data_IF_931997885890
#
_entry.id   IF_931997885890
#
_cell.length_a   1.000
_cell.length_b   1.000
_cell.length_c   1.000
_cell.angle_alpha   90.00
_cell.angle_beta   90.00
_cell.angle_gamma   90.00
#
_symmetry.space_group_name_H-M   'P 1'
#
loop_
_entity.id
_entity.type
_entity.pdbx_description
1 polymer ?
#
# COMPACT_ATOMS: atom_id res chain seq x y z
N UNK A 1 25.98 -59.07 -24.85
CA UNK A 1 26.63 -58.38 -26.15
C UNK A 1 26.04 -58.50 -27.60
N UNK A 2 26.23 -57.13 -27.89
CA UNK A 2 25.01 -56.83 -29.53
C UNK A 2 25.40 -55.81 -29.73
N UNK A 3 25.93 -55.57 -31.31
CA UNK A 3 26.82 -54.60 -31.92
C UNK A 3 26.17 -53.39 -32.02
N UNK A 4 27.05 -52.50 -31.72
CA UNK A 4 27.58 -51.28 -32.18
C UNK A 4 27.63 -50.74 -34.02
N UNK A 5 26.37 -49.99 -33.98
CA UNK A 5 26.24 -49.68 -35.96
C UNK A 5 26.76 -48.21 -36.02
N UNK A 6 27.54 -48.20 -35.94
CA UNK A 6 28.55 -46.81 -36.51
C UNK A 6 27.82 -46.26 -38.07
N UNK A 7 27.60 -45.26 -37.66
CA UNK A 7 26.75 -44.45 -38.89
C UNK A 7 27.64 -43.29 -39.25
N UNK A 8 28.73 -43.19 -39.80
CA UNK A 8 29.40 -42.05 -40.36
C UNK A 8 28.27 -41.05 -41.10
N UNK A 9 28.36 -39.58 -40.62
CA UNK A 9 27.31 -38.38 -41.40
C UNK A 9 28.44 -37.53 -42.17
N UNK A 10 28.68 -37.23 -43.32
CA UNK A 10 29.40 -36.40 -43.84
C UNK A 10 29.20 -35.34 -43.43
N UNK A 11 30.32 -34.24 -42.93
CA UNK A 11 30.61 -33.02 -43.02
C UNK A 11 30.46 -32.31 -44.17
N UNK A 12 29.10 -31.70 -44.34
CA UNK A 12 29.24 -30.77 -45.35
C UNK A 12 29.26 -29.06 -45.15
N UNK A 13 30.30 -28.51 -45.03
CA UNK A 13 31.12 -27.45 -44.76
C UNK A 13 29.86 -26.64 -45.86
N UNK A 14 28.82 -25.52 -45.35
CA UNK A 14 28.48 -24.75 -45.89
C UNK A 14 28.88 -23.46 -45.24
N UNK A 15 30.02 -22.80 -45.90
CA UNK A 15 30.89 -21.71 -45.55
C UNK A 15 30.16 -20.34 -46.36
N UNK A 16 28.64 -20.04 -46.02
CA UNK A 16 28.00 -19.30 -46.61
C UNK A 16 28.00 -17.99 -45.59
N UNK A 17 28.54 -16.59 -46.36
CA UNK A 17 29.20 -15.87 -45.69
C UNK A 17 27.64 -14.47 -46.00
N UNK A 18 27.50 -14.82 -44.89
CA UNK A 18 25.84 -13.93 -44.86
C UNK A 18 26.15 -13.04 -44.01
N UNK A 19 26.00 -11.39 -44.53
CA UNK A 19 25.84 -10.72 -43.74
C UNK A 19 24.64 -10.26 -42.63
N UNK A 20 25.42 -10.44 -41.75
CA UNK A 20 25.16 -10.54 -40.21
C UNK A 20 24.32 -8.95 -39.99
N UNK A 21 23.08 -8.67 -40.62
CA UNK A 21 22.61 -8.08 -40.53
C UNK A 21 22.38 -7.58 -38.53
N UNK A 22 22.77 -6.66 -37.97
CA UNK A 22 22.80 -6.66 -37.16
C UNK A 22 21.48 -6.34 -36.80
N UNK A 23 20.85 -7.38 -36.16
CA UNK A 23 19.59 -7.43 -35.28
C UNK A 23 19.74 -5.99 -34.33
N UNK A 24 18.75 -5.16 -34.44
CA UNK A 24 18.66 -4.10 -33.17
C UNK A 24 18.39 -4.49 -31.94
N UNK A 25 18.68 -4.03 -30.89
CA UNK A 25 18.70 -4.95 -29.65
C UNK A 25 17.10 -4.48 -29.24
N UNK A 26 16.52 -5.82 -29.42
CA UNK A 26 15.45 -5.79 -28.23
C UNK A 26 15.58 -5.81 -27.16
N UNK A 27 13.82 -4.65 -26.61
CA UNK A 27 14.06 -4.23 -25.89
C UNK A 27 13.88 -5.09 -24.69
N UNK A 28 14.71 -5.06 -23.29
CA UNK A 28 14.69 -5.78 -22.53
C UNK A 28 13.52 -6.12 -21.66
N UNK A 29 12.94 -7.00 -21.66
CA UNK A 29 11.28 -7.50 -20.62
C UNK A 29 11.59 -6.46 -19.35
N UNK A 30 9.86 -5.42 -19.12
CA UNK A 30 10.15 -4.81 -18.14
C UNK A 30 9.98 -5.63 -17.01
N UNK A 31 9.96 -5.31 -16.12
CA UNK A 31 9.80 -5.69 -14.36
C UNK A 31 8.15 -6.09 -14.21
N UNK A 32 7.16 -5.70 -15.02
CA UNK A 32 5.86 -6.62 -14.70
C UNK A 32 6.02 -7.59 -15.77
N UNK A 33 7.06 -7.48 -17.01
CA UNK A 33 6.23 -8.23 -18.06
C UNK A 33 7.55 -9.84 -17.36
N UNK A 34 8.28 -9.93 -16.35
CA UNK A 34 8.98 -11.45 -15.85
C UNK A 34 7.98 -11.23 -14.80
N UNK A 35 7.41 -10.84 -14.13
CA UNK A 35 6.28 -10.86 -12.84
C UNK A 35 4.94 -11.41 -13.71
N UNK A 36 4.80 -11.51 -14.74
CA UNK A 36 3.88 -12.07 -15.61
C UNK A 36 4.13 -13.49 -15.55
N UNK A 37 5.34 -13.34 -16.38
CA UNK A 37 6.06 -14.44 -17.07
C UNK A 37 6.22 -15.24 -15.79
N UNK A 38 6.32 -14.99 -14.34
CA UNK A 38 6.72 -15.94 -13.67
C UNK A 38 5.67 -16.43 -12.85
N UNK A 39 4.74 -15.81 -12.93
CA UNK A 39 2.92 -16.50 -12.36
C UNK A 39 2.68 -17.13 -13.98
N UNK A 40 2.75 -17.18 -15.20
CA UNK A 40 3.15 -18.36 -15.95
C UNK A 40 3.64 -19.68 -15.54
N UNK A 41 4.56 -19.25 -15.42
CA UNK A 41 5.73 -20.28 -15.23
C UNK A 41 4.76 -20.92 -14.15
N UNK A 42 4.83 -20.28 -12.80
CA UNK A 42 4.47 -21.19 -11.39
C UNK A 42 2.73 -21.61 -11.32
N UNK A 43 2.11 -21.28 -12.67
CA UNK A 43 0.46 -22.09 -12.83
C UNK A 43 0.70 -23.04 -13.36
N UNK A 44 1.81 -23.05 -14.49
CA UNK A 44 2.33 -24.23 -15.37
C UNK A 44 2.86 -25.12 -14.82
N UNK A 45 3.46 -25.12 -13.78
CA UNK A 45 4.11 -26.08 -12.60
C UNK A 45 3.44 -26.62 -11.97
N UNK A 46 2.24 -25.90 -11.20
CA UNK A 46 1.26 -26.51 -10.12
C UNK A 46 0.49 -27.14 -11.10
N UNK A 47 -0.12 -26.67 -12.54
CA UNK A 47 -0.90 -27.92 -13.36
C UNK A 47 -0.26 -29.30 -13.58
N UNK A 48 1.07 -29.41 -14.32
CA UNK A 48 1.43 -30.26 -14.52
C UNK A 48 1.68 -31.27 -12.88
N UNK A 49 2.40 -30.88 -11.76
CA UNK A 49 2.15 -31.28 -10.67
C UNK A 49 0.80 -32.09 -9.83
N UNK A 50 -0.10 -31.34 -10.67
CA UNK A 50 -1.97 -31.86 -9.83
C UNK A 50 -2.14 -33.38 -11.21
N UNK A 51 -1.75 -32.80 -11.95
CA UNK A 51 -1.77 -33.91 -13.33
C UNK A 51 -1.01 -34.75 -12.83
N UNK A 52 -0.06 -34.91 -12.71
CA UNK A 52 1.05 -35.96 -11.89
C UNK A 52 0.59 -36.70 -10.83
N UNK A 53 -0.65 -36.12 -9.80
CA UNK A 53 -1.45 -36.72 -8.58
C UNK A 53 -2.68 -37.26 -8.71
N UNK A 54 -2.92 -37.33 -10.31
CA UNK A 54 -4.16 -37.86 -10.83
C UNK A 54 -5.56 -36.04 -10.69
N UNK A 55 -5.09 -35.47 -10.67
CA UNK A 55 -6.43 -34.49 -10.52
C UNK A 55 -6.24 -33.81 -11.96
N UNK A 56 -7.10 -33.15 -12.39
CA UNK A 56 -7.69 -31.97 -13.49
C UNK A 56 -7.76 -30.79 -12.65
N UNK A 57 -6.69 -30.02 -13.73
CA UNK A 57 -6.31 -28.41 -13.11
C UNK A 57 -5.91 -27.85 -14.10
N UNK A 58 -6.77 -26.22 -14.40
CA UNK A 58 -6.67 -25.92 -15.43
C UNK A 58 -6.02 -24.76 -14.86
N UNK A 59 -5.28 -23.92 -15.74
CA UNK A 59 -3.77 -23.08 -15.85
C UNK A 59 -4.45 -22.23 -15.60
N UNK A 60 -4.80 -21.17 -14.54
CA UNK A 60 -5.16 -20.26 -14.09
C UNK A 60 -4.42 -18.69 -14.32
N UNK A 61 -4.21 -18.38 -15.32
CA UNK A 61 -3.32 -17.23 -15.85
C UNK A 61 -3.71 -16.34 -16.61
N UNK A 62 -4.64 -14.96 -16.26
CA UNK A 62 -5.12 -13.97 -17.26
C UNK A 62 -4.24 -13.76 -18.20
N UNK A 63 -4.78 -13.75 -19.72
CA UNK A 63 -4.09 -13.51 -20.78
C UNK A 63 -2.98 -12.48 -20.92
N UNK A 64 -1.88 -12.06 -21.15
CA UNK A 64 -0.82 -10.95 -21.29
C UNK A 64 -2.16 -9.56 -21.61
N UNK A 65 -1.99 -8.99 -21.01
CA UNK A 65 -2.79 -7.99 -21.20
C UNK A 65 -2.14 -7.02 -21.75
N UNK A 66 -2.52 -6.45 -23.16
CA UNK A 66 -1.70 -5.51 -23.65
C UNK A 66 -2.09 -4.31 -22.63
N UNK A 67 -0.98 -3.60 -22.19
CA UNK A 67 -1.14 -2.18 -20.72
C UNK A 67 -0.59 -1.46 -21.69
N UNK A 68 -0.99 -0.48 -22.02
CA UNK A 68 -1.09 1.13 -22.49
C UNK A 68 -0.10 1.45 -22.11
N UNK A 69 0.93 1.96 -23.16
CA UNK A 69 2.14 3.41 -22.73
C UNK A 69 1.43 4.19 -21.45
N UNK A 70 0.42 4.81 -21.61
CA UNK A 70 -0.52 5.23 -20.68
C UNK A 70 -1.09 4.81 -19.50
N UNK A 71 -1.44 3.43 -19.36
CA UNK A 71 -1.68 2.79 -18.37
C UNK A 71 -0.15 2.59 -17.64
N UNK A 72 1.06 2.44 -18.21
CA UNK A 72 2.12 2.06 -17.58
C UNK A 72 2.87 3.13 -16.52
N UNK A 73 2.25 4.35 -17.27
CA UNK A 73 2.85 6.04 -17.04
C UNK A 73 2.06 5.98 -15.55
N UNK A 74 0.89 5.75 -15.50
CA UNK A 74 -0.38 5.89 -14.64
C UNK A 74 0.49 4.82 -13.41
N UNK A 75 0.52 3.44 -13.48
CA UNK A 75 0.70 2.53 -12.54
C UNK A 75 2.39 2.60 -12.28
N UNK A 76 3.37 3.44 -13.32
CA UNK A 76 4.56 3.88 -12.27
C UNK A 76 4.53 5.39 -11.45
N UNK A 77 3.45 6.20 -11.63
CA UNK A 77 3.27 7.27 -10.72
C UNK A 77 4.25 8.45 -11.11
N UNK A 78 3.77 8.25 -13.19
CA UNK A 78 4.08 9.86 -13.39
C UNK A 78 2.91 10.58 -13.56
N UNK A 79 3.35 11.84 -12.77
CA UNK A 79 2.96 12.71 -12.44
C UNK A 79 1.91 13.34 -13.54
N UNK A 80 1.83 13.77 -14.32
CA UNK A 80 1.28 14.20 -15.66
C UNK A 80 0.48 13.26 -15.81
N UNK A 81 0.71 12.03 -16.37
CA UNK A 81 -0.38 11.08 -16.55
C UNK A 81 -1.20 11.24 -15.31
N UNK A 82 -0.99 10.91 -14.24
CA UNK A 82 -1.71 11.11 -12.79
C UNK A 82 -2.11 11.85 -13.07
N UNK A 83 -2.09 13.21 -12.99
CA UNK A 83 -2.55 14.79 -12.86
C UNK A 83 -4.26 14.35 -13.89
N UNK A 84 -3.87 14.30 -14.92
CA UNK A 84 -4.75 14.04 -16.38
C UNK A 84 -6.03 13.17 -15.79
N UNK A 85 -5.53 11.88 -15.10
CA UNK A 85 -6.55 10.71 -14.54
C UNK A 85 -7.42 11.53 -13.91
N UNK A 86 -6.64 12.28 -12.63
CA UNK A 86 -7.68 12.50 -11.82
C UNK A 86 -8.32 14.06 -12.22
N UNK A 87 -8.26 14.88 -13.33
CA UNK A 87 -8.93 16.24 -13.74
C UNK A 87 -10.35 15.59 -14.32
N UNK A 88 -10.23 14.00 -15.37
CA UNK A 88 -11.17 13.23 -15.74
C UNK A 88 -11.75 12.19 -14.53
N UNK A 89 -11.42 12.11 -14.09
CA UNK A 89 -11.94 10.99 -13.28
C UNK A 89 -11.84 11.02 -11.70
N UNK A 90 -11.62 11.74 -11.24
CA UNK A 90 -11.38 12.54 -9.34
C UNK A 90 -10.19 10.90 -9.31
N UNK A 91 -10.12 10.17 -8.26
CA UNK A 91 -9.95 9.34 -8.11
C UNK A 91 -9.99 8.23 -7.98
N UNK A 92 -11.10 8.11 -8.53
CA UNK A 92 -11.66 6.79 -9.68
C UNK A 92 -12.97 6.27 -8.42
N UNK A 93 -13.03 6.55 -7.33
CA UNK A 93 -14.04 6.32 -6.55
C UNK A 93 -15.38 6.18 -7.07
N UNK A 94 -15.65 7.03 -7.91
CA UNK A 94 -17.05 7.25 -8.46
C UNK A 94 -17.28 6.57 -10.01
N UNK A 95 -15.94 6.90 -10.70
CA UNK A 95 -15.23 7.03 -12.04
C UNK A 95 -16.51 5.82 -13.17
N UNK A 96 -16.15 4.65 -12.23
CA UNK A 96 -17.29 4.00 -12.93
C UNK A 96 -18.45 3.65 -13.29
N UNK A 97 -19.50 4.84 -12.42
CA UNK A 97 -20.65 4.83 -12.21
C UNK A 97 -21.00 6.20 -13.46
N UNK A 98 -19.94 7.04 -13.18
CA UNK A 98 -20.17 8.51 -13.73
C UNK A 98 -20.15 7.70 -15.24
N UNK A 99 -19.27 6.93 -15.46
CA UNK A 99 -18.47 6.93 -16.91
C UNK A 99 -18.27 5.29 -17.61
N UNK A 100 -19.76 4.84 -17.12
CA UNK A 100 -20.21 3.40 -17.44
C UNK A 100 -19.21 2.48 -18.96
N UNK A 101 -19.66 3.26 -19.51
CA UNK A 101 -18.69 2.71 -20.96
C UNK A 101 -17.83 3.20 -21.33
N UNK A 102 -16.50 4.04 -20.31
CA UNK A 102 -15.32 3.74 -20.45
C UNK A 102 -14.25 2.49 -19.33
N UNK A 103 -13.49 1.94 -20.12
CA UNK A 103 -13.17 1.31 -19.25
C UNK A 103 -11.72 1.46 -18.78
N UNK A 104 -11.29 2.69 -18.84
CA UNK A 104 -10.29 2.80 -17.86
C UNK A 104 -10.89 3.74 -16.78
N UNK A 105 -12.14 4.02 -16.61
CA UNK A 105 -12.56 4.25 -15.65
C UNK A 105 -12.92 3.48 -14.32
N UNK A 106 -13.04 2.17 -15.13
CA UNK A 106 -13.45 0.60 -13.82
C UNK A 106 -11.90 0.87 -13.35
N UNK A 107 -12.41 0.45 -11.96
CA UNK A 107 -11.21 0.25 -10.83
C UNK A 107 -11.10 -0.98 -10.40
N UNK A 108 -12.04 -1.59 -10.74
CA UNK A 108 -12.04 -3.38 -11.02
C UNK A 108 -12.10 -4.05 -12.08
N UNK A 109 -10.67 -4.63 -12.14
CA UNK A 109 -11.33 -6.02 -13.15
C UNK A 109 -11.90 -6.96 -12.27
N UNK A 110 -12.62 -7.41 -12.56
CA UNK A 110 -13.55 -8.59 -12.39
C UNK A 110 -12.83 -9.68 -13.05
N UNK A 111 -11.67 -10.38 -12.13
CA UNK A 111 -11.25 -11.38 -12.27
C UNK A 111 -11.75 -12.65 -12.04
N UNK A 112 -12.73 -13.01 -13.31
CA UNK A 112 -13.20 -14.33 -13.43
C UNK A 112 -12.30 -15.36 -12.94
N UNK A 113 -12.07 -15.57 -11.55
CA UNK A 113 -10.70 -16.54 -11.45
C UNK A 113 -11.32 -18.20 -11.03
N UNK A 114 -12.75 -18.57 -11.92
CA UNK A 114 -13.33 -19.49 -12.20
C UNK A 114 -13.17 -21.03 -13.21
N UNK A 115 -11.78 -20.79 -13.75
CA UNK A 115 -10.88 -21.72 -14.28
C UNK A 115 -11.47 -23.39 -14.15
N UNK A 116 -11.05 -23.47 -12.67
CA UNK A 116 -11.39 -24.09 -11.70
C UNK A 116 -12.40 -24.62 -10.91
N UNK A 117 -13.22 -23.88 -10.58
CA UNK A 117 -14.14 -23.71 -10.27
C UNK A 117 -15.52 -25.02 -10.57
N UNK A 118 -15.50 -25.03 -11.85
CA UNK A 118 -16.45 -26.58 -12.41
C UNK A 118 -15.76 -27.25 -12.07
N UNK A 119 -14.46 -27.62 -12.11
CA UNK A 119 -13.58 -28.89 -11.73
C UNK A 119 -14.41 -29.39 -10.30
N UNK A 120 -14.12 -28.12 -9.32
CA UNK A 120 -13.91 -28.76 -7.60
C UNK A 120 -15.64 -28.78 -7.79
N UNK A 121 -16.66 -28.05 -7.62
CA UNK A 121 -18.14 -28.29 -8.23
C UNK A 121 -18.48 -29.75 -7.88
N UNK A 122 -17.31 -30.44 -8.89
CA UNK A 122 -17.97 -31.77 -9.74
C UNK A 122 -16.83 -32.85 -8.75
N UNK A 123 -16.45 -32.27 -7.81
CA UNK A 123 -15.52 -33.66 -6.76
C UNK A 123 -16.93 -33.57 -5.42
N UNK A 124 -16.66 -35.21 -5.42
CA UNK A 124 -17.43 -35.44 -3.87
C UNK A 124 -16.71 -34.85 -2.95
N UNK A 125 -17.26 -34.78 -1.47
CA UNK A 125 -16.21 -34.55 -0.61
C UNK A 125 -15.12 -34.56 -0.36
N UNK A 126 -14.58 -35.88 -0.45
CA UNK A 126 -13.51 -36.57 0.17
C UNK A 126 -12.70 -36.25 -1.23
N UNK A 127 -12.99 -36.54 -2.63
CA UNK A 127 -11.89 -36.04 -3.62
C UNK A 127 -11.74 -34.67 -3.32
N UNK A 128 -12.64 -33.33 -3.04
CA UNK A 128 -12.57 -32.44 -3.14
C UNK A 128 -11.68 -32.12 -2.14
N UNK A 129 -11.15 -32.20 -0.53
CA UNK A 129 -10.03 -32.52 0.28
C UNK A 129 -9.00 -33.10 -0.54
N UNK A 130 -8.88 -34.29 -0.87
CA UNK A 130 -8.04 -34.83 -1.69
C UNK A 130 -6.98 -34.05 -3.02
N UNK A 131 -8.05 -33.41 -3.35
CA UNK A 131 -7.94 -32.39 -4.60
C UNK A 131 -7.01 -31.05 -3.78
N UNK A 132 -7.79 -30.23 -2.91
CA UNK A 132 -7.22 -29.37 -1.47
C UNK A 132 -5.84 -29.60 -1.25
N UNK A 133 -5.53 -30.62 -0.77
CA UNK A 133 -4.38 -31.14 -0.63
C UNK A 133 -3.01 -31.32 -1.26
N UNK A 134 -3.50 -31.85 -2.51
CA UNK A 134 -2.93 -32.02 -3.50
C UNK A 134 -2.43 -30.80 -4.35
N UNK A 135 -3.55 -29.70 -4.32
CA UNK A 135 -3.00 -28.49 -5.09
C UNK A 135 -2.53 -27.82 -4.25
N UNK A 136 -2.29 -27.39 -2.57
CA UNK A 136 -1.55 -26.40 -2.08
C UNK A 136 -0.12 -27.26 -1.66
N UNK A 137 -0.27 -28.36 -1.75
CA UNK A 137 1.30 -29.04 -2.20
C UNK A 137 1.87 -28.76 -3.40
N UNK A 138 1.26 -29.10 -4.46
CA UNK A 138 1.91 -28.63 -5.99
C UNK A 138 1.92 -26.77 -5.85
N UNK A 139 1.12 -25.93 -4.86
CA UNK A 139 1.28 -24.71 -5.46
C UNK A 139 2.74 -24.14 -4.22
N UNK A 140 2.66 -24.72 -2.87
CA UNK A 140 3.94 -24.42 -2.19
C UNK A 140 5.46 -24.69 -3.31
N UNK A 141 5.57 -25.78 -4.10
CA UNK A 141 6.24 -26.18 -4.75
C UNK A 141 6.67 -25.39 -5.58
N UNK A 142 5.85 -24.94 -6.17
CA UNK A 142 5.96 -23.63 -7.24
C UNK A 142 6.31 -22.44 -6.49
N UNK A 143 5.70 -21.85 -5.56
CA UNK A 143 6.64 -20.51 -5.18
C UNK A 143 7.79 -20.81 -4.73
N UNK A 144 8.09 -22.01 -4.07
CA UNK A 144 9.63 -22.39 -3.55
C UNK A 144 10.64 -22.18 -4.96
N UNK A 145 10.23 -23.32 -5.61
CA UNK A 145 10.88 -23.07 -7.12
C UNK A 145 11.15 -21.68 -7.59
N UNK A 146 10.27 -20.73 -7.75
CA UNK A 146 10.43 -19.77 -8.47
C UNK A 146 10.68 -18.39 -7.95
N UNK A 147 10.41 -18.51 -6.60
CA UNK A 147 10.57 -17.54 -5.72
C UNK A 147 11.90 -17.38 -4.57
N UNK A 148 12.42 -18.72 -4.40
CA UNK A 148 12.99 -19.41 -3.52
C UNK A 148 12.25 -19.44 -1.76
N UNK A 149 10.92 -18.52 -1.88
CA UNK A 149 10.83 -18.94 -0.74
C UNK A 149 10.09 -19.87 -0.23
N UNK A 150 10.25 -20.14 0.85
CA UNK A 150 9.99 -21.78 1.53
C UNK A 150 8.70 -20.78 2.44
N UNK A 151 7.32 -22.09 2.25
CA UNK A 151 6.20 -21.50 2.77
C UNK A 151 5.48 -22.65 2.88
N UNK A 152 5.00 -22.88 3.85
CA UNK A 152 3.93 -24.24 4.30
C UNK A 152 2.71 -24.33 3.94
N UNK A 153 1.58 -23.69 3.65
CA UNK A 153 0.59 -23.14 2.85
C UNK A 153 0.87 -22.18 2.05
N UNK A 154 -0.93 -21.71 1.27
CA UNK A 154 -1.15 -20.73 0.67
C UNK A 154 -1.02 -19.85 2.08
N UNK A 155 -1.76 -19.94 3.06
CA UNK A 155 -2.07 -18.62 3.92
C UNK A 155 -0.79 -18.83 4.53
N UNK A 156 0.41 -19.28 4.87
CA UNK A 156 1.83 -18.73 5.30
C UNK A 156 2.19 -17.71 4.18
N UNK A 157 1.84 -18.28 2.59
CA UNK A 157 2.69 -17.26 2.01
C UNK A 157 1.96 -16.08 1.89
N UNK A 158 0.67 -16.24 2.05
CA UNK A 158 -0.35 -14.54 2.26
C UNK A 158 0.01 -13.93 3.67
N UNK A 159 0.28 -14.80 4.90
CA UNK A 159 0.99 -14.24 6.01
C UNK A 159 2.41 -13.55 5.91
N UNK A 160 3.20 -14.12 4.85
CA UNK A 160 4.11 -13.38 4.58
C UNK A 160 4.48 -12.53 3.69
N UNK A 161 3.35 -12.28 2.86
CA UNK A 161 3.36 -11.10 2.38
C UNK A 161 2.87 -9.91 2.89
N UNK A 162 1.72 -10.17 3.66
CA UNK A 162 1.17 -9.40 4.41
C UNK A 162 1.77 -8.62 5.63
N UNK A 163 3.10 -9.51 6.32
CA UNK A 163 3.98 -8.53 6.98
C UNK A 163 5.10 -8.37 6.02
N UNK A 164 5.46 -7.80 5.39
CA UNK A 164 6.33 -7.52 4.31
C UNK A 164 4.95 -5.96 3.78
N UNK A 165 4.64 -6.06 3.66
CA UNK A 165 3.32 -4.65 3.41
C UNK A 165 3.11 -4.26 4.61
N UNK A 166 2.78 -4.55 6.03
CA UNK A 166 2.78 -3.90 6.59
C UNK A 166 4.89 -3.36 7.12
N UNK A 167 5.48 -4.01 7.08
CA UNK A 167 6.73 -2.90 7.17
C UNK A 167 7.16 -2.05 6.01
N UNK A 168 6.27 -2.09 4.92
CA UNK A 168 6.04 -1.22 3.39
C UNK A 168 5.40 -0.10 4.47
N UNK A 169 4.37 0.05 4.68
CA UNK A 169 3.01 0.94 5.57
C UNK A 169 4.21 1.87 6.80
N UNK A 170 4.98 0.65 7.51
CA UNK A 170 5.90 1.38 8.47
C UNK A 170 7.14 2.29 7.68
N UNK A 171 7.73 2.02 6.72
CA UNK A 171 8.65 2.57 6.08
C UNK A 171 8.05 3.86 5.59
N UNK A 172 7.08 3.61 5.33
CA UNK A 172 6.30 5.43 4.25
C UNK A 172 5.46 5.98 5.38
N UNK A 173 4.86 5.41 6.56
CA UNK A 173 4.73 6.14 7.54
C UNK A 173 5.72 6.29 8.52
N UNK A 174 7.05 6.09 8.59
CA UNK A 174 8.22 6.97 9.48
C UNK A 174 8.90 7.96 8.57
N UNK A 175 8.56 7.99 7.11
CA UNK A 175 9.16 8.82 6.56
C UNK A 175 9.02 10.70 6.59
N UNK A 176 10.01 11.23 7.18
CA UNK A 176 10.05 12.53 7.82
C UNK A 176 8.74 13.42 6.45
N UNK A 177 9.32 13.37 5.42
CA UNK A 177 9.01 13.72 4.40
C UNK A 177 7.14 13.90 4.18
N UNK A 178 6.90 12.55 4.02
CA UNK A 178 5.76 11.90 3.97
C UNK A 178 4.80 12.07 4.69
N UNK A 179 5.07 12.33 6.33
CA UNK A 179 4.27 12.99 7.18
C UNK A 179 4.56 14.40 7.30
N UNK A 180 5.23 15.29 6.79
CA UNK A 180 5.08 17.02 7.02
C UNK A 180 3.94 16.89 6.02
N UNK A 181 4.09 16.14 4.48
CA UNK A 181 2.88 16.21 3.47
C UNK A 181 1.76 15.68 3.96
N UNK A 182 1.22 14.53 4.74
CA UNK A 182 -0.11 13.78 5.00
C UNK A 182 -0.48 15.39 6.11
N UNK A 183 0.47 15.62 7.24
CA UNK A 183 0.27 16.64 7.92
C UNK A 183 -0.84 17.90 7.38
N UNK A 184 0.03 18.62 6.32
CA UNK A 184 -0.37 19.53 5.85
C UNK A 184 -1.48 19.60 4.86
N UNK A 185 -2.11 18.51 3.97
CA UNK A 185 -2.45 18.05 3.48
C UNK A 185 -3.93 17.27 4.75
N UNK A 186 -3.89 17.07 5.75
CA UNK A 186 -4.94 16.31 6.52
C UNK A 186 -5.46 17.95 7.51
N UNK A 187 -4.51 19.16 7.20
CA UNK A 187 -4.87 20.37 8.14
C UNK A 187 -5.40 20.84 6.87
N UNK A 188 -5.64 21.01 5.97
CA UNK A 188 -6.06 21.51 4.86
C UNK A 188 -7.83 20.49 4.67
N UNK A 189 -7.89 19.64 5.02
CA UNK A 189 -8.82 18.54 5.07
C UNK A 189 -9.67 19.04 6.24
N UNK A 190 -9.25 19.38 7.19
CA UNK A 190 -9.98 20.44 8.67
C UNK A 190 -10.30 21.28 8.46
N UNK A 191 -9.50 22.22 7.72
CA UNK A 191 -9.84 23.64 7.47
C UNK A 191 -11.30 24.04 6.92
N UNK A 192 -11.43 22.80 5.52
CA UNK A 192 -12.11 22.49 4.98
C UNK A 192 -13.63 21.50 5.52
N UNK A 193 -13.58 21.94 7.01
CA UNK A 193 -14.90 20.50 7.91
C UNK A 193 -14.34 19.26 7.42
N UNK A 194 -13.94 18.58 6.58
CA UNK A 194 -13.50 16.80 6.71
C UNK A 194 -13.17 16.86 7.75
N UNK A 195 -13.98 15.97 8.51
CA UNK A 195 -13.07 14.82 9.34
C UNK A 195 -12.09 14.21 9.30
N UNK A 196 -10.72 14.25 9.59
CA UNK A 196 -9.45 13.82 9.39
C UNK A 196 -9.35 13.02 10.55
N UNK A 197 -9.04 11.74 10.51
CA UNK A 197 -9.43 10.33 11.77
C UNK A 197 -7.44 9.92 11.93
N UNK A 198 -6.78 10.03 10.74
CA UNK A 198 -5.33 9.77 11.07
C UNK A 198 -4.62 10.58 9.77
N UNK A 199 -3.39 11.04 10.51
CA UNK A 199 -2.13 11.83 9.45
C UNK A 199 -0.72 10.59 9.22
N UNK A 200 -1.39 9.41 9.15
CA UNK A 200 -0.57 8.45 8.83
C UNK A 200 -0.57 8.46 7.45
N UNK A 201 0.73 9.25 6.54
CA UNK A 201 0.55 8.93 5.02
C UNK A 201 -0.37 7.31 4.42
N UNK A 202 0.02 6.15 5.10
CA UNK A 202 -0.56 4.73 4.71
C UNK A 202 -2.26 4.90 4.65
N UNK A 203 -2.95 5.82 5.96
CA UNK A 203 -4.06 5.71 6.00
C UNK A 203 -4.38 7.45 5.97
N UNK A 204 -4.09 8.22 4.81
CA UNK A 204 -4.91 9.38 4.27
C UNK A 204 -5.78 8.83 2.70
N UNK A 205 -5.40 7.85 2.24
CA UNK A 205 -6.78 7.43 1.24
C UNK A 205 -7.96 6.66 1.97
N UNK A 206 -7.75 5.95 2.57
CA UNK A 206 -9.01 5.23 3.23
C UNK A 206 -9.87 5.93 4.24
N UNK A 207 -9.44 6.93 4.44
CA UNK A 207 -10.44 8.14 5.77
C UNK A 207 -11.46 8.19 4.42
N UNK A 208 -11.05 8.96 3.49
CA UNK A 208 -12.25 9.89 2.61
C UNK A 208 -13.37 7.86 2.27
N UNK A 209 -13.08 7.27 1.67
CA UNK A 209 -14.06 5.95 1.43
C UNK A 209 -14.88 5.72 2.62
N UNK A 210 -14.27 5.71 3.43
CA UNK A 210 -15.61 5.07 4.79
C UNK A 210 -16.51 6.23 5.37
N UNK A 211 -16.26 7.47 5.34
CA UNK A 211 -16.90 8.47 5.50
C UNK A 211 -17.92 8.60 4.60
N UNK A 212 -17.49 8.29 2.89
CA UNK A 212 -18.17 8.31 2.11
C UNK A 212 -19.21 7.53 1.91
N UNK A 213 -19.00 5.74 2.13
CA UNK A 213 -19.83 5.09 2.36
C UNK A 213 -20.88 4.90 3.40
N UNK A 214 -20.78 6.26 4.38
CA UNK A 214 -21.94 6.28 5.06
C UNK A 214 -22.84 7.64 4.73
N UNK A 215 -23.90 6.64 4.44
CA UNK A 215 -24.98 7.53 3.42
C UNK A 215 -25.10 8.95 4.29
N UNK A 216 -25.69 9.92 3.32
CA UNK A 216 -26.37 11.44 4.02
C UNK A 216 -27.54 10.77 5.67
N UNK A 217 -27.96 9.50 5.36
CA UNK A 217 -29.07 9.11 6.74
C UNK A 217 -28.47 8.84 8.19
N UNK A 218 -26.80 8.20 7.64
CA UNK A 218 -26.23 7.62 9.10
C UNK A 218 -24.84 8.66 9.58
N UNK A 219 -24.91 10.01 8.73
CA UNK A 219 -24.33 11.43 8.47
C UNK A 219 -25.74 12.25 9.24
N UNK A 220 -27.02 12.26 8.89
CA UNK A 220 -27.64 12.84 10.13
C UNK A 220 -27.74 12.51 11.40
N UNK A 221 -28.00 10.95 11.25
CA UNK A 221 -28.14 10.34 12.72
C UNK A 221 -27.65 10.95 13.59
N UNK A 222 -25.70 10.59 13.43
CA UNK A 222 -24.32 10.98 14.02
C UNK A 222 -24.56 12.80 14.38
N UNK A 223 -25.18 13.83 13.67
CA UNK A 223 -25.57 15.23 13.81
C UNK A 223 -26.60 15.35 14.43
N UNK A 224 -27.72 14.35 14.85
CA UNK A 224 -28.99 14.71 15.69
C UNK A 224 -28.08 15.13 17.35
N UNK A 225 -28.40 16.18 17.85
CA UNK A 225 -27.81 15.62 19.36
C UNK A 225 -28.46 14.88 20.38
N UNK A 226 -27.88 13.93 21.19
CA UNK A 226 -28.06 13.09 21.52
C UNK A 226 -29.14 13.50 22.37
N UNK A 227 -30.34 12.86 22.76
CA UNK A 227 -31.03 12.92 23.55
C UNK A 227 -30.86 12.42 25.21
N UNK A 228 -30.54 13.17 26.23
CA UNK A 228 -29.92 12.51 27.39
C UNK A 228 -29.01 13.24 28.05
N UNK A 229 -27.71 13.91 27.09
CA UNK A 229 -27.13 15.08 27.93
C UNK A 229 -27.68 16.32 27.92
N UNK A 230 -28.29 16.80 29.19
CA UNK A 230 -28.74 17.75 29.80
C UNK A 230 -27.73 18.26 30.60
N UNK A 231 -27.80 19.83 31.11
CA UNK A 231 -26.69 20.64 31.37
C UNK A 231 -26.29 20.22 32.51
N UNK A 232 -24.94 19.84 32.84
CA UNK A 232 -24.47 19.40 34.14
C UNK A 232 -25.18 20.31 35.74
N UNK A 233 -26.00 19.48 35.73
CA UNK A 233 -26.57 19.77 37.72
C UNK A 233 -25.52 19.51 38.12
N UNK A 234 -24.94 20.84 38.97
CA UNK A 234 -24.07 21.09 40.01
C UNK A 234 -23.65 19.88 40.72
N UNK A 235 -22.28 19.16 40.63
CA UNK A 235 -21.91 18.78 41.91
C UNK A 235 -21.98 18.89 42.84
N UNK A 236 -22.73 18.66 43.99
CA UNK A 236 -22.97 18.64 45.04
C UNK A 236 -22.26 18.14 46.20
N UNK A 237 -20.88 18.97 46.58
CA UNK A 237 -19.85 18.52 47.05
C UNK A 237 -20.42 18.09 48.36
N UNK A 238 -20.68 16.57 49.30
CA UNK A 238 -20.83 16.13 50.23
C UNK A 238 -20.34 16.68 51.69
N UNK A 239 -20.46 17.29 52.45
CA UNK A 239 -20.25 17.71 53.78
C UNK A 239 -19.69 16.43 54.20
N UNK A 240 -18.57 17.02 54.70
CA UNK A 240 -18.23 16.21 56.06
C UNK A 240 -18.83 15.80 56.93
N UNK A 241 -18.26 14.23 57.32
CA UNK A 241 -18.82 13.78 58.62
C UNK A 241 -17.99 13.11 59.61
N UNK A 242 -17.53 13.80 60.57
CA UNK A 242 -17.00 14.00 61.99
C UNK A 242 -17.11 12.31 62.00
N UNK A 243 -15.62 11.84 62.41
CA UNK A 243 -15.48 11.04 63.35
C UNK A 243 -15.97 9.74 64.12
N UNK A 244 -15.35 8.53 63.74
CA UNK A 244 -15.82 7.76 65.18
C UNK A 244 -14.50 6.61 64.64
N UNK A 245 -13.56 6.69 66.35
CA UNK A 245 -12.09 5.79 66.03
C UNK A 245 -12.39 4.24 66.45
N UNK A 246 -11.11 3.61 66.02
CA UNK A 246 -10.84 2.02 66.41
C UNK A 246 -11.18 0.99 65.75
N UNK A 247 -10.09 0.04 65.10
CA UNK A 247 -8.73 -0.21 65.98
C UNK A 247 -8.00 -0.38 64.68
N UNK A 248 -6.69 -0.94 65.53
CA UNK A 248 -5.70 -0.97 65.06
C UNK A 248 -5.15 -2.60 64.42
N UNK A 249 -4.33 -3.22 63.43
CA UNK A 249 -4.04 -4.61 63.60
C UNK A 249 -2.92 -4.36 62.81
N UNK A 250 -1.58 -4.91 62.86
CA UNK A 250 0.05 -3.87 62.57
C UNK A 250 -0.14 -5.22 61.42
N UNK A 251 0.40 -4.58 60.72
CA UNK A 251 1.76 -6.02 59.36
C UNK A 251 2.09 -5.38 58.12
N UNK A 252 3.25 -5.68 57.67
CA UNK A 252 4.72 -4.64 57.58
C UNK A 252 4.75 -4.53 56.02
N UNK A 253 5.70 -3.25 56.46
CA UNK A 253 7.11 -3.09 54.89
C UNK A 253 6.22 -1.46 54.21
N UNK A 254 7.16 -1.02 54.56
CA UNK A 254 7.92 0.48 54.38
C UNK A 254 9.07 0.10 53.54
N UNK A 255 9.06 0.72 52.66
CA UNK A 255 10.19 1.39 51.59
C UNK A 255 10.26 1.55 49.81
N UNK A 256 9.99 3.11 50.31
CA UNK A 256 10.60 3.71 48.47
C UNK A 256 9.63 4.34 47.50
N UNK A 257 8.90 5.42 48.72
CA UNK A 257 8.21 6.31 47.21
C UNK A 257 9.16 7.72 47.33
N UNK A 258 10.21 8.18 46.57
CA UNK A 258 10.69 9.11 45.50
C UNK A 258 9.86 10.36 44.95
N UNK A 259 9.87 11.09 45.91
CA UNK A 259 9.05 12.85 45.75
C UNK A 259 9.28 12.82 44.37
N UNK A 260 8.35 13.38 43.88
CA UNK A 260 8.18 14.27 42.38
C UNK A 260 7.59 14.82 42.70
N UNK A 261 8.26 16.30 42.57
CA UNK A 261 7.82 18.43 42.60
C UNK A 261 7.11 18.33 41.54
N UNK A 262 6.12 19.12 42.19
CA UNK A 262 5.04 19.49 41.29
C UNK A 262 5.00 20.30 40.02
N UNK A 263 4.63 20.06 38.75
CA UNK A 263 4.23 21.19 37.84
C UNK A 263 3.47 21.56 38.30
N UNK A 264 3.32 23.46 37.99
CA UNK A 264 2.50 24.27 37.87
C UNK A 264 1.48 24.26 37.01
N UNK A 265 0.26 24.66 36.87
CA UNK A 265 -0.30 24.77 35.77
C UNK A 265 -0.15 26.40 35.12
N UNK A 266 0.69 26.60 34.26
CA UNK A 266 0.72 27.93 33.47
C UNK A 266 0.00 28.24 32.38
N UNK A 267 -0.35 29.35 32.40
CA UNK A 267 -2.13 29.98 31.79
C UNK A 267 -0.90 29.69 30.16
N UNK A 268 -1.73 29.08 29.39
CA UNK A 268 -1.23 29.86 28.10
C UNK A 268 -2.41 31.00 27.51
N UNK A 269 -1.36 32.04 26.88
CA UNK A 269 -1.75 33.14 26.17
C UNK A 269 -2.37 32.51 24.97
N UNK A 270 -3.92 33.06 24.98
CA UNK A 270 -4.62 33.34 23.38
C UNK A 270 -3.36 34.03 22.54
N UNK A 271 -2.88 33.65 21.35
CA UNK A 271 -2.38 33.75 20.46
C UNK A 271 -3.00 33.92 19.18
N UNK A 272 -3.47 35.37 18.68
CA UNK A 272 -4.03 36.03 18.01
C UNK A 272 -3.30 35.30 16.60
N UNK A 273 -4.31 35.74 15.41
CA UNK A 273 -4.34 34.99 14.28
C UNK A 273 -3.28 35.56 13.06
N UNK A 274 -2.09 36.46 13.88
CA UNK A 274 -1.40 37.23 12.86
C UNK A 274 0.30 36.91 13.20
N UNK A 275 0.66 35.76 13.43
CA UNK A 275 2.23 35.48 13.11
C UNK A 275 2.49 34.58 12.13
N UNK A 276 1.99 34.68 11.04
CA UNK A 276 2.56 33.13 10.09
C UNK A 276 2.80 33.90 8.92
N UNK A 277 3.50 35.24 8.85
CA UNK A 277 4.02 35.58 7.67
C UNK A 277 5.54 35.87 8.66
N UNK A 278 6.71 35.47 7.83
CA UNK A 278 8.04 36.08 8.37
C UNK A 278 9.03 34.64 8.85
N UNK A 279 9.30 33.90 8.64
CA UNK A 279 10.48 33.08 8.71
C UNK A 279 11.64 32.43 7.45
N UNK A 280 12.07 33.39 7.24
CA UNK A 280 13.10 33.04 5.55
C UNK A 280 13.63 32.20 6.70
N UNK A 281 13.77 30.95 6.19
CA UNK A 281 15.09 30.12 6.31
C UNK A 281 16.22 30.00 5.36
N UNK A 282 17.65 30.09 6.16
CA UNK A 282 18.78 30.55 6.13
C UNK A 282 18.98 28.71 5.69
N UNK A 283 19.84 28.79 4.61
CA UNK A 283 20.29 27.14 3.93
C UNK A 283 21.28 26.92 4.94
N UNK A 284 20.90 25.56 5.39
CA UNK A 284 22.10 24.73 5.65
C UNK A 284 22.65 24.09 5.17
N UNK A 285 24.23 24.28 4.87
CA UNK A 285 25.04 23.98 4.49
C UNK A 285 25.30 22.20 5.50
N UNK A 286 25.32 20.84 4.66
CA UNK A 286 25.80 20.06 5.65
C UNK A 286 27.29 19.29 5.22
N UNK A 287 27.55 19.29 5.86
CA UNK A 287 29.16 18.93 5.87
C UNK A 287 29.25 17.63 5.35
N UNK A 288 29.75 17.59 4.01
CA UNK A 288 30.29 16.64 2.83
C UNK A 288 31.56 15.44 3.99
N UNK A 289 31.53 14.03 3.73
CA UNK A 289 32.67 13.53 4.11
C UNK A 289 32.98 13.20 2.20
N UNK A 290 34.76 13.15 2.81
CA UNK A 290 35.57 13.22 1.44
C UNK A 290 35.10 11.74 0.32
N UNK A 291 34.50 10.79 0.18
CA UNK A 291 34.58 9.51 -0.33
C UNK A 291 33.47 9.71 -1.40
N UNK A 292 32.65 10.69 -2.05
CA UNK A 292 31.51 10.65 -2.81
C UNK A 292 31.27 11.80 -4.19
N UNK A 293 32.65 12.17 -4.87
CA UNK A 293 32.25 12.32 -6.09
C UNK A 293 31.37 12.39 -7.32
N UNK A 294 30.44 13.13 -7.29
CA UNK A 294 29.27 13.79 -8.10
C UNK A 294 27.69 12.97 -7.41
N UNK A 295 27.16 13.69 -6.84
CA UNK A 295 25.97 13.83 -6.99
C UNK A 295 25.46 15.29 -6.84
N UNK A 296 24.61 15.22 -8.28
CA UNK A 296 23.90 16.88 -8.38
C UNK A 296 23.06 17.27 -7.17
N UNK A 297 23.66 18.57 -6.76
CA UNK A 297 22.42 19.24 -5.64
C UNK A 297 20.95 18.96 -6.09
N UNK A 298 20.09 18.37 -5.65
CA UNK A 298 18.77 18.50 -5.70
C UNK A 298 18.05 19.65 -5.29
N UNK A 299 17.84 20.49 -5.72
CA UNK A 299 16.94 21.58 -5.13
C UNK A 299 15.71 21.56 -4.79
N UNK A 300 14.86 21.56 -3.81
CA UNK A 300 13.55 20.93 -3.53
C UNK A 300 12.39 22.56 -3.41
N UNK A 301 11.04 21.78 -3.98
CA UNK A 301 10.03 22.97 -3.95
C UNK A 301 9.74 23.36 -2.82
N UNK A 302 8.92 24.50 -2.49
CA UNK A 302 8.68 24.77 -1.18
C UNK A 302 7.08 24.18 -1.16
N UNK A 303 7.42 24.37 0.37
CA UNK A 303 5.67 23.49 0.78
C UNK A 303 4.72 24.48 0.00
N UNK A 304 3.18 23.49 0.40
CA UNK A 304 2.45 23.56 -0.20
C UNK A 304 1.22 24.89 0.48
N UNK A 305 0.94 25.86 0.15
CA UNK A 305 0.09 27.01 0.60
C UNK A 305 -1.54 26.73 -0.09
N UNK A 306 -2.37 26.77 1.17
CA UNK A 306 -3.51 26.32 1.37
C UNK A 306 -4.31 27.60 0.93
N UNK A 307 -4.49 28.28 -0.17
CA UNK A 307 -5.29 29.33 -0.88
C UNK A 307 -6.74 28.63 -0.42
N UNK A 308 -7.66 29.41 -0.43
CA UNK A 308 -9.38 29.14 0.20
C UNK A 308 -10.27 28.70 -1.14
N UNK A 309 -9.27 28.47 -1.89
CA UNK A 309 -10.23 27.66 -3.50
C UNK A 309 -9.56 26.06 -3.64
N UNK A 310 -8.63 26.02 -3.94
CA UNK A 310 -7.50 25.09 -3.92
C UNK A 310 -6.07 24.18 -3.14
N UNK A 311 -6.75 23.25 -2.70
CA UNK A 311 -5.28 22.36 -2.25
C UNK A 311 -4.15 22.36 -3.58
N UNK A 312 -3.73 23.38 -4.02
CA UNK A 312 -2.54 23.29 -4.77
C UNK A 312 -0.99 22.99 -4.74
N UNK A 313 -0.48 21.64 -4.68
CA UNK A 313 0.98 21.56 -4.82
C UNK A 313 1.57 22.56 -5.33
N UNK A 314 2.64 23.36 -5.25
CA UNK A 314 3.16 23.92 -5.67
C UNK A 314 4.28 23.00 -7.07
N UNK A 315 3.77 23.91 -8.00
CA UNK A 315 4.78 23.03 -9.28
C UNK A 315 6.35 23.40 -9.17
N UNK A 316 6.98 22.64 -8.97
CA UNK A 316 8.65 22.83 -8.78
C UNK A 316 9.17 23.32 -10.48
N UNK A 317 9.02 24.34 -10.56
CA UNK A 317 9.85 24.86 -11.76
C UNK A 317 11.07 24.54 -11.94
N UNK A 318 11.38 23.67 -12.89
CA UNK A 318 12.91 23.13 -13.64
C UNK A 318 13.07 24.65 -14.56
N UNK A 319 13.77 25.28 -13.85
CA UNK A 319 14.79 26.50 -14.40
C UNK A 319 16.22 25.80 -14.85
N UNK A 320 16.23 26.03 -15.99
CA UNK A 320 17.81 25.32 -16.67
C UNK A 320 18.21 24.68 -17.86
N UNK A 321 18.82 25.06 -18.77
CA UNK A 321 18.74 24.74 -20.06
C UNK A 321 20.29 23.53 -19.56
N UNK A 322 20.24 22.10 -20.26
CA UNK A 322 21.49 21.25 -20.67
C UNK A 322 20.92 21.01 -22.02
#
# INVERSE_FOLDING_TARGET
MRPVALMLLPLALLTGCGAQSAASPQPSPSAMDRKQDMTRQMEAMRADCMKRKGFKYNVNVPPPKQVSDEKRKLDSGDYETMKKSREKYGFKYFAEFVYQNDLAARQYEIFDNTANQPIRNALSAVQLEAWGGADETCHTEAIKKFTGKTVTSEDDYYAQLNRRLERADRETDSDPRLVELARAYGDCLKGKGYPVTSLRPTKMDMAGGAGLRRGPAERAEHARPQPGRGPHRGRRVPAEADGRAGQAIPGPGDQGRTRRPGVRQGLLPRLSHRQCQQTGVRGIRLRSDPVVRNVPTLLIPAAPTCRAAECVVPDSQATGPW
#
